data_IF_949201667875
#
_entry.id   IF_949201667875
#
_cell.length_a   1.000
_cell.length_b   1.000
_cell.length_c   1.000
_cell.angle_alpha   90.00
_cell.angle_beta   90.00
_cell.angle_gamma   90.00
#
_symmetry.space_group_name_H-M   'P 1'
#
loop_
_entity.id
_entity.type
_entity.pdbx_description
1 polymer ?
#
# COMPACT_ATOMS: atom_id res chain seq x y z
N UNK A 1 10.04 -6.18 24.01
CA UNK A 1 9.57 -5.28 23.26
C UNK A 1 9.04 -5.34 21.50
N UNK A 2 8.16 -5.58 20.98
CA UNK A 2 7.53 -5.22 19.47
C UNK A 2 7.31 -3.52 19.10
N UNK A 3 8.96 -3.67 18.45
CA UNK A 3 9.21 -1.98 17.38
C UNK A 3 8.33 -2.05 16.80
N UNK A 4 6.94 -1.35 16.95
CA UNK A 4 6.12 -0.70 16.13
C UNK A 4 6.79 0.28 15.28
N UNK A 5 6.92 0.54 14.03
CA UNK A 5 7.14 1.73 13.74
C UNK A 5 6.00 2.31 12.93
N UNK A 6 5.89 3.25 12.90
CA UNK A 6 4.75 4.27 12.12
C UNK A 6 5.08 5.64 11.57
N UNK A 7 4.80 5.20 10.57
CA UNK A 7 4.82 6.44 9.37
C UNK A 7 3.47 7.41 8.78
N UNK A 8 3.43 8.23 8.62
CA UNK A 8 2.59 8.93 8.02
C UNK A 8 2.78 8.97 6.45
N UNK A 9 1.83 8.35 5.58
CA UNK A 9 2.06 7.81 3.77
C UNK A 9 0.44 8.38 3.48
N UNK A 10 1.10 8.85 2.17
CA UNK A 10 -0.02 8.71 1.34
C UNK A 10 -0.06 7.76 0.53
N UNK A 11 -1.19 6.87 0.78
CA UNK A 11 -1.79 5.90 -0.33
C UNK A 11 -2.23 6.03 -1.33
N UNK A 12 -1.81 5.74 -2.33
CA UNK A 12 -2.13 6.15 -3.97
C UNK A 12 -2.79 4.77 -4.75
N UNK A 13 -2.56 4.16 -4.54
CA UNK A 13 -3.55 2.65 -4.93
C UNK A 13 -2.97 1.29 -4.39
N UNK A 14 -3.41 0.56 -4.40
CA UNK A 14 -3.38 -0.83 -4.26
C UNK A 14 -3.58 -1.81 -5.10
N UNK A 15 -2.81 -2.59 -6.01
CA UNK A 15 -2.79 -3.66 -7.08
C UNK A 15 -2.97 -4.61 -6.78
N UNK A 16 -3.23 -5.95 -6.89
CA UNK A 16 -3.66 -7.14 -7.21
C UNK A 16 -2.05 -7.98 -8.35
N UNK A 17 -1.05 -8.02 -7.81
CA UNK A 17 -0.26 -9.11 -8.53
C UNK A 17 -1.06 -10.25 -9.36
N UNK A 18 -1.66 -9.64 -10.11
CA UNK A 18 -2.38 -10.85 -11.23
C UNK A 18 -1.66 -11.25 -12.49
N UNK A 19 -1.09 -12.00 -12.74
CA UNK A 19 -1.19 -12.28 -14.60
C UNK A 19 -2.10 -12.05 -15.35
N UNK A 20 -3.45 -12.18 -14.58
CA UNK A 20 -4.68 -11.93 -15.52
C UNK A 20 -4.74 -9.92 -15.62
N UNK A 21 -4.41 -9.23 -14.70
CA UNK A 21 -4.28 -7.70 -14.92
C UNK A 21 -2.69 -7.59 -15.10
N UNK A 22 -1.95 -8.40 -15.78
CA UNK A 22 -0.61 -8.17 -16.77
C UNK A 22 0.04 -7.63 -15.09
N UNK A 23 0.03 -7.04 -13.88
CA UNK A 23 0.72 -6.83 -13.02
C UNK A 23 1.59 -7.96 -12.55
N UNK A 24 2.75 -8.46 -13.49
CA UNK A 24 3.59 -9.60 -12.61
C UNK A 24 4.87 -8.46 -11.62
N UNK A 25 4.86 -7.20 -12.20
CA UNK A 25 6.70 -6.89 -11.00
C UNK A 25 5.91 -5.55 -11.04
N UNK A 26 6.81 -5.26 -9.82
CA UNK A 26 6.98 -4.01 -9.23
C UNK A 26 6.60 -2.75 -10.21
N UNK A 27 7.46 -2.51 -10.90
CA UNK A 27 7.50 -2.02 -12.61
C UNK A 27 6.91 -1.97 -13.35
N UNK A 28 5.53 -2.76 -13.48
CA UNK A 28 4.27 -3.10 -14.46
C UNK A 28 3.22 -2.08 -13.46
N UNK A 29 3.57 -2.37 -11.58
CA UNK A 29 2.32 -1.99 -10.96
C UNK A 29 2.57 -0.21 -10.78
N UNK A 30 3.97 0.24 -10.69
CA UNK A 30 4.45 1.85 -10.93
C UNK A 30 4.00 1.77 -12.43
N UNK A 31 4.25 1.54 -13.25
CA UNK A 31 3.63 1.98 -15.02
C UNK A 31 2.15 2.44 -14.95
N UNK A 32 1.32 1.08 -14.46
CA UNK A 32 0.07 1.76 -14.28
C UNK A 32 -0.47 2.73 -13.35
N UNK A 33 0.25 2.47 -11.96
CA UNK A 33 -0.03 3.95 -11.53
C UNK A 33 0.19 5.04 -12.00
N UNK A 34 1.00 5.48 -12.54
CA UNK A 34 1.93 7.19 -13.62
C UNK A 34 0.61 6.69 -14.76
N UNK A 35 0.07 5.78 -15.38
CA UNK A 35 -0.66 5.98 -16.28
C UNK A 35 -2.66 5.81 -15.53
N UNK A 36 -2.70 6.09 -14.47
CA UNK A 36 -3.81 6.71 -13.67
C UNK A 36 -3.69 8.09 -13.21
N UNK A 37 -2.09 8.20 -12.84
CA UNK A 37 -2.12 9.88 -12.42
C UNK A 37 -2.49 10.67 -13.66
N UNK A 38 -1.94 10.03 -15.01
CA UNK A 38 -2.07 10.70 -15.72
C UNK A 38 -3.46 11.03 -16.37
N UNK A 39 -4.17 10.32 -15.91
CA UNK A 39 -6.11 9.83 -15.79
C UNK A 39 -6.37 10.85 -15.09
N UNK A 40 -5.87 11.48 -14.02
CA UNK A 40 -6.59 12.41 -13.11
C UNK A 40 -7.28 10.71 -12.20
N UNK A 41 -6.96 9.68 -11.91
CA UNK A 41 -7.97 8.35 -11.79
C UNK A 41 -7.04 8.49 -10.19
N UNK A 42 -6.24 8.69 -9.78
CA UNK A 42 -5.38 8.42 -8.94
C UNK A 42 -5.88 9.19 -7.16
N UNK A 43 -6.75 8.11 -6.17
CA UNK A 43 -7.54 9.26 -5.20
C UNK A 43 -6.04 8.94 -4.33
N UNK A 44 -5.57 9.99 -3.54
CA UNK A 44 -4.68 10.14 -2.69
C UNK A 44 -5.35 9.56 -1.30
N UNK A 45 -4.73 9.01 -0.08
CA UNK A 45 -5.56 9.14 0.56
C UNK A 45 -4.48 9.19 2.21
N UNK A 46 -4.54 10.08 3.32
CA UNK A 46 -3.36 10.43 4.15
C UNK A 46 -3.68 8.64 5.21
N UNK A 47 -2.91 8.46 5.25
CA UNK A 47 -2.43 7.04 6.08
C UNK A 47 -1.50 6.84 6.93
N UNK A 48 -1.74 6.09 8.23
CA UNK A 48 -0.67 5.67 9.29
C UNK A 48 -0.31 4.23 8.53
N UNK A 49 0.97 4.34 8.03
CA UNK A 49 1.45 2.61 8.08
C UNK A 49 2.37 2.49 9.43
N UNK A 50 1.71 1.58 9.78
CA UNK A 50 2.48 0.89 11.10
C UNK A 50 2.82 -0.44 10.67
N UNK A 51 4.48 -0.52 10.38
CA UNK A 51 4.96 -1.82 10.82
C UNK A 51 5.48 -2.28 11.49
N UNK A 52 5.38 -3.83 12.06
CA UNK A 52 6.00 -4.39 13.15
C UNK A 52 6.47 -5.84 12.41
N UNK A 53 6.88 -6.72 13.54
CA UNK A 53 7.90 -7.79 12.50
C UNK A 53 6.96 -9.08 12.32
N UNK A 54 5.66 -9.35 12.52
CA UNK A 54 4.44 -9.77 11.89
C UNK A 54 3.53 -9.39 10.84
N UNK A 55 3.62 -7.92 10.68
CA UNK A 55 2.40 -7.17 9.59
C UNK A 55 2.78 -6.23 9.50
N UNK A 56 2.64 -5.61 8.36
CA UNK A 56 2.31 -4.18 7.72
C UNK A 56 0.81 -3.71 8.12
N UNK A 57 0.86 -2.59 8.40
CA UNK A 57 -0.65 -2.48 8.61
C UNK A 57 -1.13 -1.11 7.98
N UNK A 58 -2.16 -0.71 7.35
CA UNK A 58 -2.42 0.88 7.02
C UNK A 58 -3.72 1.03 7.89
N UNK A 59 -3.28 2.52 8.74
CA UNK A 59 -4.98 2.98 9.69
C UNK A 59 -4.98 3.81 9.33
N UNK A 60 -6.12 4.27 9.38
CA UNK A 60 -6.71 5.71 9.02
C UNK A 60 -6.02 6.73 9.91
N UNK A 61 -5.35 7.88 9.90
CA UNK A 61 -5.06 8.94 10.34
C UNK A 61 -5.94 9.19 11.38
N UNK A 62 -6.95 9.70 11.53
CA UNK A 62 -8.04 10.25 12.29
C UNK A 62 -9.05 9.31 13.55
N UNK A 63 -9.44 7.96 12.86
CA UNK A 63 -9.95 6.90 13.65
C UNK A 63 -8.88 6.21 13.79
N UNK A 64 -7.90 5.66 13.68
CA UNK A 64 -7.55 4.68 13.63
C UNK A 64 -7.48 3.28 13.35
N UNK A 65 -8.57 3.33 12.67
CA UNK A 65 -9.06 2.31 12.35
C UNK A 65 -8.32 1.29 10.94
N UNK A 66 -8.16 0.22 11.09
CA UNK A 66 -7.54 -0.49 10.11
C UNK A 66 -8.21 -0.73 8.76
N UNK A 67 -7.77 -0.10 7.78
CA UNK A 67 -8.13 0.02 6.42
C UNK A 67 -7.34 -1.71 5.82
N UNK A 68 -6.05 -1.65 5.84
CA UNK A 68 -5.34 -3.09 5.16
C UNK A 68 -4.72 -3.41 6.25
N UNK A 69 -4.51 -4.70 6.35
CA UNK A 69 -3.18 -5.65 6.80
C UNK A 69 -2.50 -6.37 5.87
N UNK A 70 -1.29 -6.47 5.91
CA UNK A 70 -0.08 -7.42 5.24
C UNK A 70 0.88 -8.15 5.97
N UNK A 71 0.08 -9.69 6.19
CA UNK A 71 1.20 -10.21 6.75
C UNK A 71 2.24 -10.83 6.56
N UNK A 72 3.22 -10.16 6.87
CA UNK A 72 5.16 -10.96 6.50
C UNK A 72 5.13 -12.01 5.99
N UNK A 73 4.19 -12.61 6.84
CA UNK A 73 4.76 -14.36 6.80
C UNK A 73 3.78 -15.01 5.47
N UNK A 74 2.63 -14.12 4.64
CA UNK A 74 1.88 -14.76 3.82
C UNK A 74 2.09 -13.98 2.29
N UNK A 75 2.95 -15.12 1.81
CA UNK A 75 3.00 -14.80 0.14
C UNK A 75 2.34 -14.49 -0.71
N UNK A 76 1.20 -13.55 -0.32
CA UNK A 76 0.40 -12.98 -1.10
C UNK A 76 1.16 -11.43 -1.97
N UNK A 77 1.55 -10.83 -3.29
CA UNK A 77 2.07 -10.75 -3.91
C UNK A 77 0.64 -9.32 -3.92
N UNK A 78 0.55 -8.77 -2.60
CA UNK A 78 -0.06 -7.48 -3.43
C UNK A 78 0.84 -5.67 -2.92
N UNK A 79 1.15 -5.61 -3.98
CA UNK A 79 1.94 -3.65 -3.81
C UNK A 79 0.89 -2.93 -3.58
N UNK A 80 1.02 -2.64 -2.09
CA UNK A 80 0.80 -1.59 -1.91
C UNK A 80 1.60 -0.01 -2.53
N UNK A 81 1.24 0.65 -2.98
CA UNK A 81 2.07 2.18 -3.67
C UNK A 81 1.42 2.90 -2.69
N UNK A 82 2.87 3.25 -1.83
CA UNK A 82 2.45 4.58 -0.99
C UNK A 82 3.41 5.11 -1.10
N UNK A 83 3.36 7.19 -0.96
CA UNK A 83 3.92 7.74 -0.76
C UNK A 83 4.83 8.15 0.85
N UNK A 84 5.58 8.06 1.03
CA UNK A 84 6.27 8.63 2.17
C UNK A 84 5.90 10.74 2.23
N UNK A 85 5.56 10.67 3.22
CA UNK A 85 6.05 12.66 2.90
C UNK A 85 6.79 13.08 4.30
#
# INVERSE_FOLDING_TARGET
MQETSQYHVEHLSTFMMDKTESIATVDDAIKKLVLLDSKDKIWTQEMLLQVNDKAVRLLDVDTQVLQLTHRVDLHSQIPGLCRCT
#
